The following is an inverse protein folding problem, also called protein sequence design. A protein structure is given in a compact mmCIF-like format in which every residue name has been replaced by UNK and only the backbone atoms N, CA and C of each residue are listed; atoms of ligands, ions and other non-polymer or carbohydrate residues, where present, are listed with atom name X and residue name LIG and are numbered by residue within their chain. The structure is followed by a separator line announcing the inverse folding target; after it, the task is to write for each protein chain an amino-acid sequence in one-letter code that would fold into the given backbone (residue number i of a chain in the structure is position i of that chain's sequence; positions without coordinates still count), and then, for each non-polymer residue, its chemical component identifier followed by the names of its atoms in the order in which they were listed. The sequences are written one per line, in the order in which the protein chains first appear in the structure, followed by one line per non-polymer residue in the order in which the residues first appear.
data_IF_712691306883
#
_entry.id   IF_712691306883
#
_cell.length_a   1.000
_cell.length_b   1.000
_cell.length_c   1.000
_cell.angle_alpha   90.00
_cell.angle_beta   90.00
_cell.angle_gamma   90.00
#
_symmetry.space_group_name_H-M   'P 1'
#
loop_
_entity.id
_entity.type
_entity.pdbx_description
1 polymer ?
#
# COMPACT_ATOMS: atom_id res chain seq x y z
N UNK A 1 -13.48 -21.09 18.24
CA UNK A 1 -13.44 -19.20 18.66
C UNK A 1 -12.08 -18.83 19.18
N UNK A 2 -11.06 -18.41 18.97
CA UNK A 2 -10.06 -17.92 19.42
C UNK A 2 -9.91 -16.56 20.22
N UNK A 3 -10.09 -16.91 21.31
CA UNK A 3 -9.70 -15.32 22.49
C UNK A 3 -8.15 -15.17 22.67
N UNK A 4 -8.08 -13.74 22.21
CA UNK A 4 -6.79 -13.06 22.44
C UNK A 4 -7.17 -11.63 23.71
N UNK A 5 -6.16 -12.33 25.28
CA UNK A 5 -6.37 -11.56 26.25
C UNK A 5 -5.29 -11.31 26.01
N UNK A 6 -4.84 -9.56 25.79
CA UNK A 6 -3.41 -9.02 26.60
C UNK A 6 -3.52 -7.57 27.12
N UNK A 7 -2.68 -7.30 27.38
CA UNK A 7 -2.74 -5.63 28.52
C UNK A 7 -1.83 -4.69 28.09
N UNK A 8 -2.71 -3.22 27.61
CA UNK A 8 -1.94 -2.59 27.15
C UNK A 8 -1.68 -1.52 28.04
N UNK A 9 -0.25 -1.05 28.17
CA UNK A 9 0.09 0.40 29.14
C UNK A 9 -0.41 1.35 29.04
N UNK A 10 -1.20 1.93 30.31
CA UNK A 10 -2.07 3.15 30.35
C UNK A 10 -1.97 4.20 29.61
N UNK A 11 -0.56 4.68 28.93
CA UNK A 11 -0.71 6.05 28.40
C UNK A 11 -0.68 5.52 26.72
N UNK A 12 -0.83 4.41 26.44
CA UNK A 12 -1.64 3.78 24.81
C UNK A 12 -2.59 3.34 25.07
N UNK A 13 -3.37 3.02 26.18
CA UNK A 13 -5.18 3.16 26.30
C UNK A 13 -5.69 4.05 26.16
N UNK A 14 -5.19 5.00 26.82
CA UNK A 14 -5.70 6.58 26.58
C UNK A 14 -6.23 6.93 25.36
N UNK A 15 -5.04 6.80 24.58
CA UNK A 15 -4.74 6.96 23.30
C UNK A 15 -6.12 6.30 22.78
N UNK A 16 -5.89 5.57 22.35
CA UNK A 16 -6.86 4.04 21.60
C UNK A 16 -8.15 4.92 22.34
N UNK A 17 -8.37 4.77 23.78
CA UNK A 17 -10.09 5.63 24.04
C UNK A 17 -10.26 6.85 23.47
N UNK A 18 -9.28 7.56 23.22
CA UNK A 18 -9.48 8.70 22.53
C UNK A 18 -10.00 8.63 20.75
N UNK A 19 -8.71 7.86 19.86
CA UNK A 19 -9.62 7.38 18.93
C UNK A 19 -10.83 6.69 18.52
N UNK A 20 -11.25 6.03 19.75
CA UNK A 20 -12.40 4.97 19.83
C UNK A 20 -13.52 5.99 19.59
N UNK A 21 -13.59 7.19 20.53
CA UNK A 21 -14.78 8.09 20.80
C UNK A 21 -14.89 9.13 19.07
N UNK A 22 -13.35 9.59 18.71
CA UNK A 22 -13.57 10.27 17.59
C UNK A 22 -13.87 9.72 16.26
N UNK A 23 -13.32 8.27 15.92
CA UNK A 23 -13.75 7.26 14.95
C UNK A 23 -15.41 6.97 14.99
N UNK A 24 -16.18 6.95 16.24
CA UNK A 24 -17.31 6.34 16.75
C UNK A 24 -17.07 4.76 16.61
N UNK A 25 -16.17 4.13 17.40
CA UNK A 25 -16.08 2.88 17.09
C UNK A 25 -17.17 2.71 18.75
N UNK A 26 -18.13 1.64 18.68
CA UNK A 26 -18.98 0.81 19.32
C UNK A 26 -18.13 0.16 21.16
N UNK A 27 -17.25 -0.11 20.42
CA UNK A 27 -16.11 -0.57 21.51
C UNK A 27 -14.68 -1.02 21.43
N UNK A 28 -14.02 -1.24 22.45
CA UNK A 28 -12.67 -1.51 22.15
C UNK A 28 -12.48 -2.86 21.21
N UNK A 29 -13.17 -3.92 21.80
CA UNK A 29 -12.94 -4.79 21.30
C UNK A 29 -13.59 -4.88 19.04
N UNK A 30 -14.51 -4.14 19.17
CA UNK A 30 -14.51 -4.01 17.64
C UNK A 30 -13.46 -2.88 16.86
N UNK A 31 -13.06 -1.90 17.48
CA UNK A 31 -11.99 -1.56 16.94
C UNK A 31 -10.46 -2.49 17.14
N UNK A 32 -10.05 -3.03 17.52
CA UNK A 32 -8.98 -3.96 17.61
C UNK A 32 -9.85 -5.36 16.53
N UNK A 33 -10.69 -5.43 16.68
CA UNK A 33 -10.76 -6.58 15.21
C UNK A 33 -10.67 -5.67 13.69
N UNK A 34 -11.20 -4.30 13.63
CA UNK A 34 -11.32 -3.71 12.52
C UNK A 34 -9.64 -3.86 12.21
N UNK A 35 -8.64 -2.83 13.07
CA UNK A 35 -7.38 -2.99 13.13
C UNK A 35 -6.95 -3.73 12.61
N UNK A 36 -6.83 -5.11 12.97
CA UNK A 36 -6.50 -6.45 13.10
C UNK A 36 -6.94 -6.67 11.45
N UNK A 37 -7.70 -6.59 11.27
CA UNK A 37 -8.31 -6.81 9.77
C UNK A 37 -7.84 -5.95 8.78
N UNK A 38 -7.79 -4.84 8.88
CA UNK A 38 -6.90 -3.70 8.02
C UNK A 38 -5.55 -3.83 7.79
N UNK A 39 -4.91 -4.54 8.80
CA UNK A 39 -3.51 -4.69 9.23
C UNK A 39 -3.27 -5.88 7.64
N UNK A 40 -4.07 -6.84 8.00
CA UNK A 40 -4.48 -8.06 7.34
C UNK A 40 -4.50 -7.92 5.60
N UNK A 41 -5.08 -7.13 5.65
CA UNK A 41 -5.43 -6.66 4.10
C UNK A 41 -4.46 -5.46 3.52
N UNK A 42 -4.18 -4.96 4.45
CA UNK A 42 -3.05 -3.88 3.73
C UNK A 42 -1.52 -5.04 3.70
N UNK A 43 -1.47 -5.62 4.76
CA UNK A 43 -0.08 -6.43 4.29
C UNK A 43 -0.43 -8.03 2.93
N UNK A 44 -1.65 -7.99 2.95
CA UNK A 44 -1.15 -8.84 1.51
C UNK A 44 -2.08 -8.31 0.24
N UNK A 45 -2.22 -7.02 0.44
CA UNK A 45 -1.63 -6.00 -0.83
C UNK A 45 -0.57 -5.35 -1.17
N UNK A 46 0.41 -5.78 -0.22
CA UNK A 46 1.96 -5.22 -0.80
C UNK A 46 2.12 -6.16 -1.48
N UNK A 47 2.23 -5.70 -2.55
CA UNK A 47 3.07 -6.37 -4.03
C UNK A 47 4.50 -6.78 -3.32
N UNK A 48 5.07 -7.49 -3.49
CA UNK A 48 6.94 -7.72 -3.59
C UNK A 48 7.45 -6.49 -4.30
N UNK A 49 8.68 -5.58 -4.13
CA UNK A 49 9.40 -5.09 -5.08
C UNK A 49 9.37 -5.60 -6.38
N UNK A 50 9.79 -6.94 -6.13
CA UNK A 50 9.35 -7.78 -7.75
C UNK A 50 8.18 -7.48 -8.44
N UNK A 51 6.90 -7.56 -7.75
CA UNK A 51 6.02 -7.60 -8.70
C UNK A 51 5.60 -5.80 -8.85
N UNK A 52 5.91 -5.12 -7.74
CA UNK A 52 5.95 -3.83 -8.71
C UNK A 52 6.52 -3.49 -9.79
N UNK A 53 8.08 -4.31 -9.86
CA UNK A 53 8.92 -3.96 -10.70
C UNK A 53 8.35 -4.35 -12.32
N UNK A 54 7.57 -5.56 -12.02
CA UNK A 54 7.18 -6.47 -13.32
C UNK A 54 6.26 -5.31 -13.54
N UNK A 55 5.05 -4.87 -12.65
CA UNK A 55 4.38 -4.26 -13.53
C UNK A 55 4.33 -3.20 -13.87
N UNK A 56 5.61 -2.50 -13.33
CA UNK A 56 5.70 -0.89 -13.81
C UNK A 56 6.60 -1.59 -15.65
N UNK A 57 7.40 -2.60 -15.70
CA UNK A 57 7.90 -3.04 -16.33
C UNK A 57 6.91 -3.62 -17.81
N UNK A 58 5.59 -3.92 -17.16
CA UNK A 58 4.78 -4.47 -18.20
C UNK A 58 3.87 -3.04 -19.04
N UNK A 59 3.76 -1.78 -18.11
CA UNK A 59 3.26 -0.55 -18.22
C UNK A 59 4.51 0.46 -18.74
N UNK A 60 5.39 -0.16 -18.76
CA UNK A 60 6.31 0.41 -19.51
C UNK A 60 6.41 0.12 -21.14
N UNK A 61 6.50 -1.17 -20.99
CA UNK A 61 6.74 -1.77 -22.32
C UNK A 61 5.42 -1.42 -23.23
N UNK A 62 4.05 -1.13 -22.61
CA UNK A 62 3.20 -0.69 -23.22
C UNK A 62 3.18 0.26 -24.20
N UNK A 63 3.34 1.28 -23.20
CA UNK A 63 3.83 2.82 -23.50
C UNK A 63 5.08 2.92 -24.23
N UNK A 64 6.19 1.88 -24.29
CA UNK A 64 7.04 1.74 -25.37
C UNK A 64 7.01 1.32 -26.66
N UNK A 65 5.78 0.33 -26.94
CA UNK A 65 5.67 0.11 -27.91
C UNK A 65 4.86 0.88 -28.44
N UNK A 66 3.65 1.57 -27.88
CA UNK A 66 2.78 2.65 -27.97
C UNK A 66 3.59 4.04 -29.35
N UNK A 67 4.66 4.40 -28.44
CA UNK A 67 5.17 5.23 -28.60
C UNK A 67 6.02 5.18 -30.16
N UNK A 68 6.98 3.84 -30.03
CA UNK A 68 7.77 3.83 -30.91
C UNK A 68 8.00 1.97 -31.46
N UNK A 69 6.92 1.08 -31.22
CA UNK A 69 6.52 0.20 -31.82
C UNK A 69 6.19 0.26 -33.49
N UNK A 70 7.46 0.03 -34.57
CA UNK A 70 7.44 0.27 -35.77
C UNK A 70 7.88 1.46 -36.08
N UNK A 71 8.33 2.05 -35.29
CA UNK A 71 9.29 3.41 -35.73
C UNK A 71 10.66 3.52 -35.55
N UNK A 72 11.71 3.85 -36.30
CA UNK A 72 12.56 4.11 -36.12
C UNK A 72 12.82 4.84 -34.39
N UNK A 73 13.97 4.43 -33.43
CA UNK A 73 13.72 4.79 -32.09
C UNK A 73 14.95 6.32 -32.03
N UNK A 74 14.51 7.47 -31.31
CA UNK A 74 15.53 8.76 -31.43
C UNK A 74 17.04 8.51 -31.29
N UNK A 75 17.67 9.07 -32.08
CA UNK A 75 19.09 8.60 -31.41
C UNK A 75 19.64 9.35 -29.63
N UNK A 76 20.70 8.65 -29.56
CA UNK A 76 21.15 9.18 -28.15
C UNK A 76 21.15 10.67 -27.85
N UNK A 77 21.62 11.31 -28.79
CA UNK A 77 21.38 12.66 -28.70
C UNK A 77 20.00 13.05 -28.87
N UNK A 78 18.90 12.85 -29.40
CA UNK A 78 17.68 13.45 -29.19
C UNK A 78 16.98 13.02 -28.34
N UNK A 79 17.44 11.84 -27.44
CA UNK A 79 17.00 11.21 -26.16
C UNK A 79 17.42 12.25 -24.98
N UNK A 80 18.45 12.88 -25.03
CA UNK A 80 18.97 13.54 -23.95
C UNK A 80 19.51 15.07 -23.99
N UNK A 81 18.58 15.56 -24.95
CA UNK A 81 18.17 17.00 -25.40
C UNK A 81 17.21 17.63 -24.20
N UNK A 82 16.48 16.98 -23.49
CA UNK A 82 15.18 17.05 -22.75
C UNK A 82 15.64 16.46 -21.42
N UNK A 83 17.04 16.71 -20.58
CA UNK A 83 17.52 16.25 -19.63
C UNK A 83 18.53 17.69 -19.05
#
# INVERSE_FOLDING_TARGET
MSIVNFTIATPLEKKIQKVIEEQGFASKAEFFRFAAMSFINSTKNTLSQDELFEREMDDFAKKFIKKYGGKDLPSIEEQLADI
#
